data_IF_531323944509
#
_entry.id   IF_531323944509
#
_cell.length_a   1.000
_cell.length_b   1.000
_cell.length_c   1.000
_cell.angle_alpha   90.00
_cell.angle_beta   90.00
_cell.angle_gamma   90.00
#
_symmetry.space_group_name_H-M   'P 1'
#
loop_
_entity.id
_entity.type
_entity.pdbx_description
1 polymer ?
#
# COMPACT_ATOMS: atom_id res chain seq x y z
N UNK A 1 2.00 13.05 7.45
CA UNK A 1 1.28 14.13 7.41
C UNK A 1 1.04 15.19 8.51
N UNK A 2 0.55 14.37 9.58
CA UNK A 2 0.22 14.89 10.95
C UNK A 2 0.99 15.28 11.46
N UNK A 3 2.54 14.47 11.93
CA UNK A 3 3.70 15.69 12.12
C UNK A 3 3.72 17.45 11.52
N UNK A 4 3.72 17.21 10.11
CA UNK A 4 3.77 18.77 9.48
C UNK A 4 3.10 19.57 9.88
N UNK A 5 1.60 19.17 9.71
CA UNK A 5 0.31 20.16 10.20
C UNK A 5 0.34 20.21 11.41
N UNK A 6 0.98 19.75 12.70
CA UNK A 6 1.04 19.72 13.49
C UNK A 6 2.13 20.52 14.29
N UNK A 7 3.09 20.79 13.06
CA UNK A 7 4.27 21.88 13.40
C UNK A 7 3.79 23.02 12.86
N UNK A 8 2.69 22.91 12.04
CA UNK A 8 2.28 24.14 11.85
C UNK A 8 3.00 25.50 11.03
N UNK A 9 2.66 26.70 10.80
CA UNK A 9 3.28 27.96 10.49
C UNK A 9 3.16 28.45 11.82
N UNK A 10 4.08 29.75 11.74
CA UNK A 10 4.30 30.46 13.13
C UNK A 10 2.80 31.59 13.43
N UNK A 11 2.39 31.65 11.76
CA UNK A 11 1.17 32.28 11.58
C UNK A 11 -0.15 32.41 11.60
N UNK A 12 0.01 30.89 11.78
CA UNK A 12 -1.25 30.05 12.44
C UNK A 12 -1.86 30.63 13.14
N UNK A 13 -3.60 30.98 13.20
CA UNK A 13 -4.50 31.61 14.04
C UNK A 13 -4.70 30.44 14.92
N UNK A 14 -5.15 29.70 14.04
CA UNK A 14 -5.17 28.42 15.01
C UNK A 14 -4.95 26.58 14.81
N UNK A 15 -5.27 25.47 15.51
CA UNK A 15 -4.53 24.52 15.44
C UNK A 15 -5.76 23.54 14.84
N UNK A 16 -5.59 22.81 13.62
CA UNK A 16 -6.66 22.07 13.32
C UNK A 16 -6.59 20.70 14.16
N UNK A 17 -7.02 20.70 15.57
CA UNK A 17 -7.05 19.92 16.41
C UNK A 17 -7.81 18.35 15.80
N UNK A 18 -9.11 18.22 15.22
CA UNK A 18 -9.46 17.60 15.32
C UNK A 18 -8.98 16.43 13.83
N UNK A 19 -8.62 16.94 12.52
CA UNK A 19 -7.24 16.97 11.81
C UNK A 19 -6.71 16.04 12.30
N UNK A 20 -5.55 16.49 13.22
CA UNK A 20 -4.52 16.33 13.61
C UNK A 20 -4.71 14.69 14.15
N UNK A 21 -5.38 14.79 15.08
CA UNK A 21 -5.98 13.55 15.73
C UNK A 21 -6.79 12.31 14.99
N UNK A 22 -7.38 12.99 14.05
CA UNK A 22 -7.86 11.52 13.40
C UNK A 22 -7.00 10.81 11.68
N UNK A 23 -5.64 12.38 11.67
CA UNK A 23 -4.62 11.61 10.91
C UNK A 23 -3.53 10.53 11.95
N UNK A 24 -3.22 11.08 13.18
CA UNK A 24 -2.73 10.48 13.75
C UNK A 24 -2.70 9.07 14.23
N UNK A 25 -4.51 8.52 13.92
CA UNK A 25 -5.38 7.58 14.54
C UNK A 25 -5.09 6.75 12.99
N UNK A 26 -4.28 7.08 11.76
CA UNK A 26 -4.04 6.08 10.45
C UNK A 26 -2.47 5.68 11.27
N UNK A 27 -2.15 4.83 12.10
CA UNK A 27 -0.90 4.54 12.22
C UNK A 27 -0.14 3.31 12.21
N UNK A 28 -0.94 2.75 11.49
CA UNK A 28 -0.69 0.74 10.97
C UNK A 28 -0.45 0.46 10.03
N UNK A 29 0.56 0.28 9.50
CA UNK A 29 1.49 -0.55 8.36
C UNK A 29 2.42 -1.46 8.90
N UNK A 30 2.88 -2.37 7.75
CA UNK A 30 3.50 -3.56 8.35
C UNK A 30 5.30 -3.79 7.20
N UNK A 31 5.93 -3.74 8.39
CA UNK A 31 7.10 -3.73 7.59
C UNK A 31 7.22 -5.29 6.60
N UNK A 32 7.83 -4.93 5.17
CA UNK A 32 8.08 -5.94 4.03
C UNK A 32 9.67 -6.05 3.90
N UNK A 33 10.30 -7.05 3.96
CA UNK A 33 11.16 -7.65 3.44
C UNK A 33 11.58 -8.06 1.92
N UNK A 34 11.72 -7.35 0.93
CA UNK A 34 11.99 -7.97 -0.08
C UNK A 34 13.29 -8.21 -0.31
N UNK A 35 13.41 -9.10 -0.97
CA UNK A 35 14.94 -10.31 -1.83
C UNK A 35 14.76 -10.89 -3.03
N UNK A 36 15.42 -10.08 -4.06
CA UNK A 36 15.61 -10.52 -5.13
C UNK A 36 17.00 -11.47 -5.19
N UNK A 37 16.60 -12.68 -5.78
CA UNK A 37 17.63 -13.22 -6.31
C UNK A 37 17.57 -13.45 -7.15
N UNK A 38 19.13 -13.82 -8.27
CA UNK A 38 19.48 -13.99 -9.31
C UNK A 38 20.34 -15.49 -9.71
N UNK A 39 20.02 -16.34 -10.44
CA UNK A 39 20.68 -17.33 -10.69
C UNK A 39 21.33 -17.58 -11.92
N UNK A 40 22.72 -18.32 -12.70
CA UNK A 40 23.26 -18.44 -13.67
C UNK A 40 22.31 -19.29 -14.61
N UNK A 41 22.01 -20.11 -13.75
CA UNK A 41 20.87 -21.45 -14.17
C UNK A 41 19.51 -21.18 -14.54
N UNK A 42 19.14 -21.02 -16.06
CA UNK A 42 17.90 -21.14 -16.39
C UNK A 42 17.29 -22.72 -15.94
N UNK A 43 16.03 -21.46 -15.93
CA UNK A 43 14.72 -23.23 -15.54
C UNK A 43 15.10 -23.60 -14.29
N UNK A 44 15.37 -23.35 -12.97
CA UNK A 44 15.49 -23.71 -11.60
C UNK A 44 14.68 -24.15 -11.26
N UNK A 45 12.98 -23.18 -11.42
CA UNK A 45 12.08 -23.64 -10.89
C UNK A 45 11.25 -24.68 -11.95
N UNK A 46 11.05 -26.22 -10.98
CA UNK A 46 10.33 -27.09 -11.70
C UNK A 46 8.61 -26.53 -12.38
N UNK A 47 8.33 -25.48 -11.88
CA UNK A 47 6.67 -24.97 -12.22
C UNK A 47 7.05 -23.87 -12.85
N UNK A 48 5.78 -23.62 -13.93
CA UNK A 48 5.66 -22.32 -14.20
C UNK A 48 4.60 -21.76 -13.62
N UNK A 49 4.18 -20.51 -13.99
CA UNK A 49 3.67 -19.22 -13.23
C UNK A 49 4.25 -17.88 -12.71
N UNK A 50 2.85 -17.66 -12.31
CA UNK A 50 3.64 -16.20 -11.40
C UNK A 50 4.35 -16.14 -10.22
N UNK A 51 3.97 -17.69 -9.55
CA UNK A 51 4.87 -17.51 -8.01
C UNK A 51 3.51 -18.62 -7.27
N UNK A 52 4.17 -18.28 -5.38
CA UNK A 52 3.50 -19.08 -4.49
C UNK A 52 3.12 -17.88 -3.57
N UNK A 53 2.12 -18.17 -3.19
CA UNK A 53 1.65 -17.67 -0.97
C UNK A 53 2.08 -18.80 -0.24
N UNK A 54 2.35 -18.58 0.49
CA UNK A 54 2.42 -19.21 1.77
C UNK A 54 1.56 -18.59 3.16
N UNK A 55 0.18 -19.19 2.82
CA UNK A 55 -0.78 -19.70 3.74
C UNK A 55 -0.35 -19.84 5.41
N UNK A 56 -1.13 -18.67 5.71
CA UNK A 56 -1.01 -18.98 7.64
C UNK A 56 -1.22 -20.64 8.36
N UNK A 57 -1.77 -20.94 7.51
CA UNK A 57 -1.78 -22.57 8.05
C UNK A 57 -0.29 -23.42 7.91
N UNK A 58 0.43 -23.06 6.93
CA UNK A 58 1.82 -23.63 7.69
C UNK A 58 2.40 -23.82 8.71
N UNK A 59 2.84 -24.92 9.07
CA UNK A 59 3.89 -24.80 9.61
C UNK A 59 4.98 -24.04 10.15
N UNK A 60 5.13 -23.43 11.32
CA UNK A 60 6.49 -22.72 12.00
C UNK A 60 7.95 -23.13 11.63
N UNK A 61 7.61 -24.45 11.29
CA UNK A 61 8.87 -25.36 11.06
C UNK A 61 9.02 -25.34 9.58
N UNK A 62 8.24 -24.61 8.71
CA UNK A 62 8.12 -24.89 7.30
C UNK A 62 8.41 -23.48 6.93
N UNK A 63 8.27 -22.45 7.65
CA UNK A 63 8.14 -21.30 7.50
C UNK A 63 8.58 -20.56 8.74
N UNK A 64 10.14 -21.01 9.21
CA UNK A 64 10.29 -19.84 10.31
C UNK A 64 11.04 -18.81 9.85
N UNK A 65 10.87 -18.44 8.18
CA UNK A 65 11.27 -16.75 8.05
C UNK A 65 10.54 -16.30 8.06
N UNK A 66 8.70 -16.55 8.04
CA UNK A 66 7.90 -15.24 8.27
C UNK A 66 7.60 -14.88 6.76
N UNK A 67 7.70 -16.07 5.72
CA UNK A 67 7.77 -15.89 4.42
C UNK A 67 6.13 -15.40 4.11
N UNK A 68 5.87 -14.85 2.84
CA UNK A 68 4.68 -14.28 2.51
C UNK A 68 4.47 -15.01 1.01
N UNK A 69 5.49 -14.64 0.76
CA UNK A 69 4.98 -15.78 -0.77
C UNK A 69 6.62 -15.43 -1.92
N UNK A 70 6.56 -16.33 -2.86
CA UNK A 70 7.52 -16.21 -4.27
C UNK A 70 6.88 -15.55 -4.87
N UNK A 71 8.02 -15.20 -5.89
CA UNK A 71 7.29 -14.38 -7.13
C UNK A 71 8.11 -15.26 -7.75
N UNK A 72 7.97 -16.20 -9.09
CA UNK A 72 9.07 -16.06 -10.12
C UNK A 72 9.20 -15.59 -11.31
N UNK A 73 9.94 -14.29 -10.58
CA UNK A 73 10.47 -12.95 -11.84
C UNK A 73 10.72 -13.12 -12.79
N UNK A 74 11.38 -14.31 -13.49
CA UNK A 74 11.58 -15.15 -14.35
C UNK A 74 10.10 -14.91 -15.63
N UNK A 75 9.03 -15.26 -15.05
CA UNK A 75 7.91 -15.36 -15.78
C UNK A 75 7.40 -14.01 -15.44
N UNK A 76 7.86 -13.29 -15.26
CA UNK A 76 6.59 -12.29 -15.13
C UNK A 76 6.97 -10.46 -15.45
N UNK A 77 8.47 -10.59 -15.62
CA UNK A 77 9.01 -9.83 -16.38
C UNK A 77 10.23 -10.63 -17.35
N UNK A 78 9.24 -11.24 -18.46
CA UNK A 78 9.77 -11.59 -19.46
C UNK A 78 9.93 -10.43 -20.35
N UNK A 79 11.23 -10.29 -21.04
CA UNK A 79 11.32 -9.14 -21.92
C UNK A 79 11.90 -7.85 -21.06
N UNK A 80 11.68 -7.90 -19.76
CA UNK A 80 11.96 -6.93 -19.22
C UNK A 80 14.06 -6.51 -18.63
N UNK A 81 14.41 -7.50 -19.26
CA UNK A 81 16.07 -7.31 -19.28
C UNK A 81 16.46 -8.26 -20.13
N UNK A 82 18.03 -8.68 -20.44
CA UNK A 82 18.58 -9.11 -21.42
C UNK A 82 19.23 -10.42 -20.49
N UNK A 83 19.08 -10.29 -19.94
CA UNK A 83 20.04 -11.19 -18.43
C UNK A 83 18.98 -12.86 -18.67
N UNK A 84 19.92 -14.12 -19.28
CA UNK A 84 19.67 -15.48 -19.05
C UNK A 84 19.93 -16.33 -17.82
N UNK A 85 18.52 -16.60 -17.08
CA UNK A 85 19.15 -17.15 -15.82
C UNK A 85 17.70 -17.24 -15.17
N UNK A 86 17.46 -17.81 -13.89
CA UNK A 86 16.30 -17.83 -12.89
C UNK A 86 16.34 -16.44 -12.01
N UNK A 87 15.04 -15.61 -12.08
CA UNK A 87 15.18 -14.60 -10.84
C UNK A 87 14.06 -14.82 -10.25
N UNK A 88 14.05 -14.72 -9.09
CA UNK A 88 13.04 -14.72 -8.19
C UNK A 88 13.15 -13.78 -6.71
N UNK A 89 12.17 -13.33 -6.28
CA UNK A 89 11.66 -12.47 -5.45
C UNK A 89 10.97 -13.12 -4.27
N UNK A 90 11.72 -12.76 -3.21
CA UNK A 90 11.26 -13.61 -1.57
C UNK A 90 10.65 -11.95 -1.09
N UNK A 91 9.01 -12.61 -0.86
CA UNK A 91 8.83 -11.48 0.37
C UNK A 91 8.36 -11.78 1.74
N UNK A 92 8.89 -11.31 2.66
CA UNK A 92 9.04 -11.69 4.05
C UNK A 92 8.31 -10.85 5.17
N UNK A 93 8.06 -11.32 6.17
CA UNK A 93 7.48 -10.33 7.07
C UNK A 93 6.20 -9.91 7.62
N UNK A 94 5.48 -8.70 7.24
CA UNK A 94 4.38 -8.14 7.09
C UNK A 94 3.67 -8.26 8.38
N UNK A 95 2.52 -8.68 8.97
CA UNK A 95 1.86 -8.31 10.13
C UNK A 95 2.57 -9.67 11.43
N UNK A 96 3.55 -10.89 10.65
CA UNK A 96 4.25 -11.78 11.90
C UNK A 96 5.79 -10.80 12.27
N UNK A 97 6.12 -9.59 11.62
CA UNK A 97 6.91 -8.34 12.17
C UNK A 97 6.65 -7.45 13.21
N UNK A 98 4.52 -7.77 13.28
CA UNK A 98 4.73 -6.89 14.89
C UNK A 98 5.35 -7.09 15.87
N UNK A 99 5.39 -6.08 16.59
CA UNK A 99 5.91 -5.44 17.64
C UNK A 99 7.61 -5.77 17.35
N UNK A 100 8.32 -5.85 16.44
CA UNK A 100 9.59 -6.13 16.47
C UNK A 100 10.58 -4.62 16.69
N UNK A 101 11.36 -4.99 17.04
CA UNK A 101 12.13 -4.04 17.31
C UNK A 101 13.17 -3.78 15.81
N UNK A 102 13.88 -2.60 15.63
CA UNK A 102 14.64 -2.66 14.71
C UNK A 102 16.39 -3.24 14.72
N UNK A 103 16.41 -3.85 15.74
CA UNK A 103 17.48 -5.08 16.12
C UNK A 103 16.57 -6.27 15.74
N UNK A 104 15.59 -6.88 15.88
CA UNK A 104 14.96 -7.71 15.20
C UNK A 104 14.76 -7.74 14.14
N UNK A 105 14.72 -7.16 13.36
CA UNK A 105 14.60 -7.27 11.97
C UNK A 105 15.86 -7.58 11.60
N UNK A 106 15.73 -8.26 10.10
CA UNK A 106 17.08 -9.22 9.69
C UNK A 106 18.01 -7.90 8.76
N UNK A 107 18.71 -7.73 8.66
CA UNK A 107 20.04 -7.22 8.02
C UNK A 107 19.44 -7.80 6.68
N UNK A 108 20.40 -7.07 5.65
CA UNK A 108 20.14 -7.31 3.67
C UNK A 108 20.63 -8.76 3.69
N UNK A 109 21.87 -8.80 4.56
CA UNK A 109 22.62 -9.94 4.43
C UNK A 109 21.78 -11.34 5.31
N UNK A 110 21.46 -11.31 6.22
CA UNK A 110 20.56 -12.05 6.98
C UNK A 110 19.32 -12.96 6.02
N UNK A 111 18.78 -11.50 5.60
CA UNK A 111 18.12 -11.51 4.96
C UNK A 111 17.52 -12.60 3.83
N UNK A 112 19.01 -12.35 3.40
CA UNK A 112 19.26 -13.08 1.41
C UNK A 112 20.03 -14.65 2.33
N UNK A 113 20.12 -14.67 3.31
CA UNK A 113 20.37 -16.32 4.33
C UNK A 113 18.99 -16.99 4.06
N UNK A 114 18.09 -16.04 4.76
CA UNK A 114 16.81 -17.01 4.76
C UNK A 114 15.72 -17.10 3.81
N UNK A 115 16.15 -15.79 2.55
CA UNK A 115 15.20 -16.13 1.29
C UNK A 115 15.91 -17.42 1.04
N UNK A 116 17.22 -18.00 0.90
CA UNK A 116 17.78 -19.10 0.12
C UNK A 116 17.24 -20.06 0.98
N UNK A 117 17.25 -20.10 2.76
CA UNK A 117 16.39 -21.33 3.01
C UNK A 117 15.47 -21.91 2.59
N UNK A 118 14.94 -20.64 2.79
CA UNK A 118 13.28 -21.07 2.26
C UNK A 118 12.53 -21.40 0.59
N UNK A 119 13.84 -20.91 -0.27
CA UNK A 119 13.87 -21.29 -1.64
C UNK A 119 14.09 -22.94 -1.53
N UNK A 120 15.33 -23.21 -0.95
CA UNK A 120 15.94 -24.68 -0.17
C UNK A 120 14.81 -25.66 -0.18
N UNK A 121 14.28 -25.08 1.08
CA UNK A 121 13.01 -26.08 1.64
C UNK A 121 11.89 -26.43 0.81
N UNK A 122 11.20 -24.99 0.14
CA UNK A 122 10.40 -25.39 -1.00
C UNK A 122 10.41 -25.93 -2.14
N UNK A 123 11.18 -25.31 -2.79
CA UNK A 123 11.34 -25.49 -4.04
C UNK A 123 12.57 -26.14 -4.63
N UNK A 124 13.73 -26.98 -3.51
CA UNK A 124 14.67 -27.64 -3.28
C UNK A 124 15.72 -26.93 -4.33
N UNK A 125 15.83 -25.46 -4.00
CA UNK A 125 17.11 -24.80 -4.95
C UNK A 125 18.22 -24.46 -4.00
N UNK A 126 19.26 -25.43 -4.48
CA UNK A 126 20.24 -25.23 -3.44
C UNK A 126 20.92 -24.72 -4.12
N UNK A 127 21.13 -23.76 -5.39
CA UNK A 127 21.83 -23.36 -5.91
C UNK A 127 22.31 -21.67 -5.57
N UNK A 128 23.83 -21.43 -5.49
CA UNK A 128 24.08 -20.19 -5.47
C UNK A 128 23.72 -19.18 -5.81
N UNK A 129 22.62 -18.27 -5.92
CA UNK A 129 22.41 -17.09 -6.31
C UNK A 129 24.31 -16.36 -7.16
N UNK A 130 23.85 -15.99 -8.18
CA UNK A 130 24.62 -14.47 -8.60
C UNK A 130 24.91 -13.58 -8.11
N UNK A 131 23.64 -13.14 -8.02
CA UNK A 131 23.72 -12.06 -7.39
C UNK A 131 21.98 -11.64 -6.65
N UNK A 132 22.08 -10.65 -5.44
CA UNK A 132 21.33 -10.84 -4.86
C UNK A 132 20.76 -9.32 -4.12
N UNK A 133 19.76 -8.77 -4.00
CA UNK A 133 19.53 -7.86 -3.06
C UNK A 133 18.35 -7.85 -2.38
N UNK A 134 18.61 -8.18 -1.01
CA UNK A 134 17.86 -7.42 0.32
C UNK A 134 17.11 -5.98 0.49
N UNK A 135 16.08 -5.36 0.73
CA UNK A 135 15.74 -4.05 1.07
C UNK A 135 14.23 -4.31 2.03
N UNK A 136 14.54 -3.73 3.11
CA UNK A 136 13.07 -3.81 3.93
C UNK A 136 12.91 -2.41 3.77
N UNK A 137 11.21 -2.51 3.82
CA UNK A 137 10.56 -1.52 3.35
C UNK A 137 9.53 -0.94 4.77
N UNK A 138 9.97 -0.42 5.37
CA UNK A 138 9.17 0.17 6.50
C UNK A 138 8.05 0.86 6.40
N UNK A 139 6.80 0.62 7.08
CA UNK A 139 5.58 0.70 7.47
C UNK A 139 5.07 1.06 5.77
N UNK A 140 5.44 -0.49 5.32
CA UNK A 140 5.02 -0.15 3.46
C UNK A 140 4.13 -0.58 3.10
N UNK A 141 3.06 -1.45 3.83
CA UNK A 141 1.56 -1.47 3.57
C UNK A 141 0.87 -1.58 4.55
N UNK A 142 -0.14 -0.19 4.65
CA UNK A 142 -1.37 0.14 5.60
C UNK A 142 -2.17 -0.63 5.63
N UNK A 143 -3.15 -0.89 7.06
CA UNK A 143 -3.75 -2.07 6.83
C UNK A 143 -4.88 -1.52 7.52
N UNK A 144 -6.21 -1.92 6.67
CA UNK A 144 -7.34 -1.22 6.68
C UNK A 144 -8.02 -2.00 8.27
N UNK A 145 -7.76 -1.66 9.16
CA UNK A 145 -8.62 -2.59 10.39
C UNK A 145 -10.08 -2.23 10.32
N UNK A 146 -10.73 -2.56 11.10
CA UNK A 146 -12.32 -2.53 11.51
C UNK A 146 -12.44 -0.99 11.37
N UNK A 147 -13.82 -0.48 10.91
CA UNK A 147 -13.94 0.36 10.92
C UNK A 147 -13.06 1.78 10.34
N UNK A 148 -12.28 1.11 9.47
CA UNK A 148 -11.19 1.81 8.09
C UNK A 148 -12.17 3.00 7.50
N UNK A 149 -13.17 2.47 7.02
CA UNK A 149 -14.34 3.56 6.13
C UNK A 149 -14.90 4.56 7.02
N UNK A 150 -15.29 4.21 8.00
CA UNK A 150 -16.01 5.32 9.08
C UNK A 150 -14.65 6.52 9.53
N UNK A 151 -13.39 5.86 10.28
CA UNK A 151 -12.47 6.90 9.98
C UNK A 151 -12.31 7.57 8.80
N UNK A 152 -12.36 7.01 7.58
CA UNK A 152 -12.05 7.27 6.53
C UNK A 152 -13.58 8.91 6.33
N UNK A 153 -14.31 8.60 6.82
CA UNK A 153 -15.79 9.53 6.77
C UNK A 153 -15.07 10.57 7.58
N UNK A 154 -14.95 10.37 9.09
CA UNK A 154 -14.14 11.10 10.23
C UNK A 154 -13.79 11.84 9.63
N UNK A 155 -12.18 11.39 9.46
CA UNK A 155 -11.39 11.97 8.76
C UNK A 155 -11.53 13.43 7.69
N UNK A 156 -12.60 12.89 6.57
CA UNK A 156 -13.06 13.95 5.57
C UNK A 156 -13.45 14.93 6.07
N UNK A 157 -14.76 14.80 7.04
CA UNK A 157 -15.02 15.78 7.68
C UNK A 157 -14.21 17.03 8.26
N UNK A 158 -13.53 16.17 9.41
CA UNK A 158 -12.21 17.26 10.04
C UNK A 158 -11.60 17.75 9.16
N UNK A 159 -10.86 17.27 8.28
CA UNK A 159 -10.21 18.21 6.67
C UNK A 159 -11.01 18.71 6.00
N UNK A 160 -12.13 18.75 5.75
CA UNK A 160 -13.10 20.05 5.40
C UNK A 160 -13.11 21.07 6.43
N UNK A 161 -13.41 20.82 7.78
CA UNK A 161 -14.12 21.73 8.92
C UNK A 161 -12.47 22.85 9.21
N UNK A 162 -11.20 21.73 9.17
CA UNK A 162 -10.55 22.99 9.58
C UNK A 162 -9.74 23.43 9.00
N UNK A 163 -9.33 22.69 7.10
CA UNK A 163 -8.87 23.49 6.37
C UNK A 163 -9.45 24.29 5.68
N UNK A 164 -11.32 24.80 5.95
CA UNK A 164 -11.84 25.46 5.00
C UNK A 164 -11.78 24.59 3.82
N UNK A 165 -11.66 23.36 3.67
CA UNK A 165 -11.82 22.25 2.40
C UNK A 165 -10.57 23.28 1.60
N UNK A 166 -9.91 24.00 1.70
CA UNK A 166 -8.56 24.24 1.11
C UNK A 166 -7.21 22.49 1.02
N UNK A 167 -7.82 21.72 1.90
CA UNK A 167 -6.59 20.47 1.77
C UNK A 167 -7.30 18.57 1.50
N UNK A 168 -7.02 18.70 0.29
CA UNK A 168 -7.48 17.01 -0.08
C UNK A 168 -6.07 15.98 0.29
N UNK A 169 -6.44 15.15 0.71
CA UNK A 169 -5.64 14.16 0.96
C UNK A 169 -6.03 12.75 0.23
N UNK A 170 -4.64 11.99 -0.76
CA UNK A 170 -4.86 10.88 -1.22
C UNK A 170 -3.89 10.57 -1.33
N UNK A 171 -3.74 8.68 -1.44
CA UNK A 171 -2.68 7.59 -1.12
C UNK A 171 -3.26 6.30 -0.53
N UNK A 172 -2.32 5.19 -0.28
CA UNK A 172 -3.29 3.83 -0.14
C UNK A 172 -2.73 4.16 1.36
N UNK A 173 -2.86 5.14 2.15
CA UNK A 173 -3.27 5.01 3.75
C UNK A 173 -5.16 5.59 3.78
N UNK A 174 -5.15 6.47 2.51
CA UNK A 174 -6.51 6.84 2.62
C UNK A 174 -7.87 6.00 1.80
N UNK A 175 -6.85 5.31 1.55
CA UNK A 175 -7.62 4.37 0.27
C UNK A 175 -8.99 3.32 0.65
N UNK A 176 -10.06 3.69 -0.42
CA UNK A 176 -11.42 3.21 -0.49
C UNK A 176 -11.72 1.89 -0.13
N UNK A 177 -11.11 1.47 -1.75
CA UNK A 177 -11.14 0.53 -2.23
C UNK A 177 -9.75 -0.66 -2.64
N UNK A 178 -8.91 -0.39 -2.05
CA UNK A 178 -6.99 -0.96 -1.55
C UNK A 178 -5.99 0.17 -1.70
N UNK A 179 -5.06 -0.65 -1.34
CA UNK A 179 -3.83 -0.09 -1.06
C UNK A 179 -2.51 -0.50 -2.40
N UNK A 180 -3.46 -0.72 -3.33
CA UNK A 180 -2.73 -0.94 -4.70
C UNK A 180 -2.06 0.12 -5.90
N UNK A 181 -1.70 0.51 -6.34
CA UNK A 181 -1.00 0.85 -7.60
C UNK A 181 -2.09 1.75 -8.28
N UNK A 182 -3.13 1.37 -8.87
CA UNK A 182 -4.34 1.11 -9.46
C UNK A 182 -5.00 2.13 -8.66
N UNK A 183 -5.26 1.66 -7.50
CA UNK A 183 -6.19 2.86 -6.27
C UNK A 183 -5.33 3.73 -5.69
N UNK A 184 -4.19 4.21 -5.84
CA UNK A 184 -2.67 5.37 -5.86
C UNK A 184 -3.39 6.08 -6.86
N UNK A 185 -3.37 5.48 -8.02
CA UNK A 185 -3.35 6.36 -9.57
C UNK A 185 -4.93 7.09 -9.37
N UNK A 186 -5.45 5.87 -9.63
CA UNK A 186 -7.29 6.33 -8.79
C UNK A 186 -7.83 7.49 -8.49
N UNK A 187 -6.85 7.52 -6.90
CA UNK A 187 -7.01 8.67 -5.54
C UNK A 187 -6.46 9.73 -6.57
N UNK A 188 -5.11 9.99 -6.88
CA UNK A 188 -4.39 11.06 -7.55
C UNK A 188 -5.35 11.55 -8.58
N UNK A 189 -5.99 10.97 -9.39
CA UNK A 189 -6.60 11.52 -10.47
C UNK A 189 -7.79 12.07 -9.74
N UNK A 190 -8.59 11.59 -8.67
CA UNK A 190 -10.01 11.72 -8.16
C UNK A 190 -9.15 13.51 -7.40
N UNK A 191 -8.16 13.41 -6.47
CA UNK A 191 -7.58 14.14 -6.17
C UNK A 191 -7.33 15.78 -6.53
N UNK A 192 -7.05 15.67 -7.43
CA UNK A 192 -6.90 16.99 -9.01
C UNK A 192 -7.97 17.05 -9.55
N UNK A 193 -8.72 15.99 -9.58
CA UNK A 193 -10.07 16.17 -10.18
C UNK A 193 -10.88 17.41 -9.17
N UNK A 194 -11.08 16.68 -8.59
CA UNK A 194 -12.51 17.23 -7.25
C UNK A 194 -11.46 17.80 -5.82
N UNK A 195 -10.63 18.03 -5.52
CA UNK A 195 -9.67 18.20 -4.41
C UNK A 195 -9.95 20.07 -4.25
N UNK A 196 -9.21 20.90 -3.88
CA UNK A 196 -9.38 22.29 -3.15
C UNK A 196 -9.71 22.91 -5.05
N UNK A 197 -10.70 23.99 -4.30
CA UNK A 197 -11.21 24.77 -5.62
C UNK A 197 -11.61 24.40 -6.96
N UNK A 198 -12.25 23.23 -7.13
CA UNK A 198 -12.34 22.59 -8.66
C UNK A 198 -14.08 23.10 -8.75
N UNK A 199 -14.13 24.09 -9.63
CA UNK A 199 -15.01 24.84 -10.36
C UNK A 199 -15.55 24.34 -11.20
N UNK A 200 -15.23 23.08 -12.21
CA UNK A 200 -15.76 22.48 -12.70
C UNK A 200 -15.51 20.61 -12.50
N UNK A 201 -16.57 20.22 -12.04
CA UNK A 201 -16.69 18.75 -12.02
C UNK A 201 -16.12 18.46 -13.57
N UNK A 202 -15.24 17.52 -13.88
CA UNK A 202 -14.73 17.36 -15.10
C UNK A 202 -16.08 16.68 -15.81
N UNK A 203 -16.40 17.38 -17.04
CA UNK A 203 -17.36 16.90 -17.98
C UNK A 203 -17.55 15.87 -18.52
N UNK A 204 -15.89 15.24 -18.71
CA UNK A 204 -15.79 14.73 -19.40
C UNK A 204 -14.91 13.30 -19.04
N UNK A 205 -14.74 13.13 -17.87
CA UNK A 205 -14.21 11.90 -17.65
C UNK A 205 -14.99 10.58 -17.27
N UNK A 206 -16.80 10.31 -17.98
CA UNK A 206 -17.45 9.34 -17.93
C UNK A 206 -17.05 8.27 -18.88
N UNK A 207 -16.27 8.85 -19.67
CA UNK A 207 -15.67 7.53 -20.52
C UNK A 207 -14.38 6.62 -19.55
N UNK A 208 -15.30 5.30 -19.14
CA UNK A 208 -14.04 4.65 -18.66
C UNK A 208 -14.05 4.75 -16.90
N UNK A 209 -14.19 5.41 -16.65
CA UNK A 209 -14.18 5.73 -15.00
C UNK A 209 -16.11 4.30 -13.96
N UNK A 210 -15.69 3.52 -13.79
CA UNK A 210 -17.00 3.08 -13.32
C UNK A 210 -17.88 3.47 -12.34
N UNK A 211 -19.06 3.94 -12.88
CA UNK A 211 -19.99 4.85 -11.78
C UNK A 211 -20.16 4.57 -10.50
N UNK A 212 -19.69 3.79 -9.91
CA UNK A 212 -19.59 2.92 -8.58
C UNK A 212 -17.95 3.74 -8.02
N UNK A 213 -17.47 4.40 -8.82
CA UNK A 213 -16.24 5.45 -8.43
C UNK A 213 -16.27 7.28 -8.31
N UNK A 214 -17.63 7.02 -8.43
CA UNK A 214 -18.57 8.43 -8.37
C UNK A 214 -19.11 8.32 -6.76
N UNK A 215 -19.26 7.05 -6.04
CA UNK A 215 -20.10 7.02 -4.75
C UNK A 215 -19.58 7.70 -3.86
N UNK A 216 -20.08 7.63 -2.77
CA UNK A 216 -19.97 8.26 -1.20
C UNK A 216 -18.12 8.43 -1.08
N UNK A 217 -17.17 7.51 -1.17
CA UNK A 217 -16.11 7.71 -0.68
C UNK A 217 -14.55 7.02 -1.47
N UNK A 218 -15.50 6.71 -2.76
CA UNK A 218 -14.39 6.28 -3.95
C UNK A 218 -13.03 7.10 -4.21
N UNK A 219 -12.74 8.42 -3.79
CA UNK A 219 -11.53 9.48 -4.28
C UNK A 219 -11.02 10.03 -3.05
N UNK A 220 -9.76 9.80 -2.31
CA UNK A 220 -8.96 9.88 -1.30
C UNK A 220 -10.39 10.78 -0.48
N UNK A 221 -9.95 12.09 0.08
CA UNK A 221 -10.52 12.85 1.15
C UNK A 221 -11.19 14.10 0.34
N UNK A 222 -11.92 14.07 -0.51
CA UNK A 222 -13.08 14.84 -1.14
C UNK A 222 -12.86 16.02 -0.63
N UNK A 223 -12.43 17.40 -0.71
CA UNK A 223 -12.78 18.33 -0.25
C UNK A 223 -13.66 19.39 -1.06
N UNK A 224 -13.72 19.39 -2.28
CA UNK A 224 -14.56 19.97 -2.71
C UNK A 224 -16.18 19.79 -2.07
N UNK A 225 -16.79 21.42 -2.73
CA UNK A 225 -18.38 21.63 -2.10
C UNK A 225 -19.23 21.42 -2.80
N UNK A 226 -18.92 21.01 -4.07
CA UNK A 226 -19.74 20.34 -5.23
C UNK A 226 -20.12 18.98 -4.70
N UNK A 227 -19.04 18.43 -4.68
CA UNK A 227 -19.34 16.97 -4.29
C UNK A 227 -19.87 16.49 -3.17
N UNK A 228 -19.64 17.64 -2.22
CA UNK A 228 -20.07 16.71 -0.92
C UNK A 228 -21.37 17.32 -0.78
N UNK A 229 -22.20 18.48 -1.62
CA UNK A 229 -23.69 18.73 -1.80
C UNK A 229 -24.25 18.09 -2.72
N UNK A 230 -23.28 17.05 -3.43
CA UNK A 230 -24.34 15.74 -4.12
C UNK A 230 -24.30 14.68 -2.97
N UNK A 231 -23.70 14.35 -2.02
CA UNK A 231 -22.95 13.02 -1.53
C UNK A 231 -24.46 13.71 0.20
N UNK A 232 -24.80 14.32 0.20
CA UNK A 232 -25.66 15.08 1.21
C UNK A 232 -27.03 14.87 0.43
N UNK A 233 -27.08 15.05 -0.63
CA UNK A 233 -28.80 14.80 -1.79
C UNK A 233 -28.74 13.59 -1.59
N UNK A 234 -27.76 12.60 -2.12
CA UNK A 234 -28.04 11.01 -2.23
C UNK A 234 -28.19 10.22 -0.91
N UNK A 235 -27.54 10.86 0.37
CA UNK A 235 -28.19 10.93 1.80
C UNK A 235 -29.70 11.18 1.73
N UNK A 236 -30.18 12.19 1.64
CA UNK A 236 -31.58 12.30 1.79
C UNK A 236 -32.77 11.86 0.72
N UNK A 237 -32.24 11.01 -0.05
CA UNK A 237 -33.08 10.37 -1.09
C UNK A 237 -32.74 9.11 -0.78
N UNK A 238 -32.12 8.64 0.10
CA UNK A 238 -32.30 6.89 0.15
C UNK A 238 -32.62 6.77 1.69
N UNK A 239 -33.14 8.05 2.25
CA UNK A 239 -34.04 8.12 3.29
C UNK A 239 -35.57 7.65 3.02
#
# INVERSE_FOLDING_TARGET
>A
MAKLIEAGSQNDTSKPIESISRLKAQNYAVNVMVVNLFYNEPNLVSYRGFGYLIPRSVPFEQNPERGLGVIFSSETSEHQDTAVGTKLTVMMGGHWWDGWTESDLPSPEKATLMARSLLKRHLGIDATPAVTRARLQRDAIPQYTVNHLVRMGGLSDAIRKDFDKRLTLAGNWYGVHGVGVNDCVVQGYLAATWGVDSLEGVKDLTTGMPGDLMDEQVGGIPTSTKRYLIQQAHKVQKK
#
